data_IF_565455746167
#
_entry.id   IF_565455746167
#
_cell.length_a   1.000
_cell.length_b   1.000
_cell.length_c   1.000
_cell.angle_alpha   90.00
_cell.angle_beta   90.00
_cell.angle_gamma   90.00
#
_symmetry.space_group_name_H-M   'P 1'
#
loop_
_entity.id
_entity.type
_entity.pdbx_description
1 polymer ?
#
# COMPACT_ATOMS: atom_id res chain seq x y z
N UNK A 1 -6.98 1.46 -26.03
CA UNK A 1 -7.16 2.80 -25.54
C UNK A 1 -5.50 1.97 -24.26
N UNK A 2 -4.71 2.39 -24.89
CA UNK A 2 -3.75 1.87 -23.58
C UNK A 2 -3.99 2.47 -22.02
N UNK A 3 -3.70 1.63 -21.85
CA UNK A 3 -4.12 1.52 -19.91
C UNK A 3 -3.34 2.17 -19.04
N UNK A 4 -3.41 3.58 -19.50
CA UNK A 4 -2.68 4.70 -18.61
C UNK A 4 -2.72 3.30 -17.14
N UNK A 5 -1.58 3.54 -16.22
CA UNK A 5 -1.38 3.37 -15.30
C UNK A 5 -2.29 3.66 -14.18
N UNK A 6 -1.83 5.10 -14.27
CA UNK A 6 -2.55 6.19 -13.14
C UNK A 6 -4.46 6.12 -13.07
N UNK A 7 -4.52 6.13 -14.18
CA UNK A 7 -6.15 5.67 -14.67
C UNK A 7 -6.61 4.63 -13.73
N UNK A 8 -5.94 3.25 -14.45
CA UNK A 8 -5.86 2.27 -13.41
C UNK A 8 -5.87 2.29 -12.06
N UNK A 9 -4.99 2.99 -11.49
CA UNK A 9 -4.40 3.06 -9.90
C UNK A 9 -5.88 3.63 -9.59
N UNK A 10 -6.29 4.89 -9.86
CA UNK A 10 -7.65 5.84 -9.37
C UNK A 10 -8.43 5.14 -9.32
N UNK A 11 -8.84 4.31 -10.47
CA UNK A 11 -10.38 2.81 -10.47
C UNK A 11 -9.93 1.99 -9.49
N UNK A 12 -8.76 1.19 -9.15
CA UNK A 12 -8.37 0.41 -8.19
C UNK A 12 -9.03 1.29 -6.87
N UNK A 13 -8.14 2.21 -6.34
CA UNK A 13 -8.31 3.33 -5.38
C UNK A 13 -9.51 3.47 -5.02
N UNK A 14 -10.60 3.88 -6.05
CA UNK A 14 -12.38 4.18 -5.91
C UNK A 14 -12.94 2.53 -5.34
N UNK A 15 -12.66 1.58 -5.82
CA UNK A 15 -13.35 0.38 -5.38
C UNK A 15 -12.89 -0.21 -4.42
N UNK A 16 -11.29 0.02 -4.09
CA UNK A 16 -10.88 -0.13 -2.04
C UNK A 16 -11.90 0.63 -1.49
N UNK A 17 -11.61 2.05 -1.42
CA UNK A 17 -12.53 2.83 -0.70
C UNK A 17 -14.29 2.77 -0.59
N UNK A 18 -14.59 2.15 -1.78
CA UNK A 18 -15.99 1.77 -1.89
C UNK A 18 -15.90 0.12 -0.99
N UNK A 19 -15.51 -0.49 -1.48
CA UNK A 19 -15.34 -1.71 -0.37
C UNK A 19 -15.56 -1.52 0.97
N UNK A 20 -14.57 -0.71 1.68
CA UNK A 20 -14.22 -0.19 3.02
C UNK A 20 -15.18 0.29 3.33
N UNK A 21 -15.68 1.14 2.85
CA UNK A 21 -16.89 2.60 3.50
C UNK A 21 -19.05 0.99 3.12
N UNK A 22 -18.70 -0.08 2.78
CA UNK A 22 -19.81 -0.72 2.78
C UNK A 22 -21.07 0.11 2.11
N UNK A 23 -20.48 0.72 0.86
CA UNK A 23 -21.41 1.51 -0.09
C UNK A 23 -21.31 1.77 -0.73
N UNK A 24 -22.48 1.81 -1.56
CA UNK A 24 -22.16 2.25 -3.52
C UNK A 24 -22.11 3.82 -3.40
N UNK A 25 -20.88 4.33 -3.09
CA UNK A 25 -20.77 5.77 -3.16
C UNK A 25 -20.23 6.33 -4.67
N UNK A 26 -20.61 7.18 -5.35
CA UNK A 26 -20.19 7.64 -6.74
C UNK A 26 -18.83 8.16 -6.74
N UNK A 27 -18.38 8.06 -7.65
CA UNK A 27 -16.98 8.67 -8.44
C UNK A 27 -16.42 10.42 -7.43
N UNK A 28 -18.17 11.33 -7.60
CA UNK A 28 -17.86 12.28 -7.62
C UNK A 28 -18.02 12.25 -5.56
N UNK A 29 -18.49 11.65 -4.77
CA UNK A 29 -18.43 11.07 -3.37
C UNK A 29 -16.79 10.87 -3.26
N UNK A 30 -16.42 9.98 -4.06
CA UNK A 30 -14.73 10.01 -3.74
C UNK A 30 -14.01 10.81 -4.15
N UNK A 31 -13.88 11.49 -4.95
CA UNK A 31 -13.78 13.41 -5.27
C UNK A 31 -13.77 14.24 -4.20
N UNK A 32 -15.05 14.10 -3.81
CA UNK A 32 -15.20 14.98 -2.59
C UNK A 32 -14.33 14.21 -1.18
N UNK A 33 -14.29 13.02 -1.03
CA UNK A 33 -13.62 12.41 0.00
C UNK A 33 -12.02 12.55 -0.39
N UNK A 34 -11.43 13.06 -1.24
CA UNK A 34 -10.06 13.08 -1.62
C UNK A 34 -9.84 14.71 -1.15
N UNK A 35 -10.91 15.25 -1.43
CA UNK A 35 -10.48 16.71 -1.57
C UNK A 35 -10.22 17.36 -2.94
N UNK A 36 -10.58 17.10 -3.63
CA UNK A 36 -10.54 17.10 -5.26
C UNK A 36 -11.39 17.78 -6.32
N UNK A 37 -11.62 18.05 -6.88
CA UNK A 37 -12.89 18.42 -7.94
C UNK A 37 -13.12 17.32 -8.56
N UNK A 38 -14.60 17.21 -9.15
CA UNK A 38 -14.84 16.23 -9.80
C UNK A 38 -14.85 15.91 -11.32
N UNK A 39 -14.44 17.34 -11.92
CA UNK A 39 -13.89 17.16 -12.83
C UNK A 39 -12.09 16.98 -13.04
N UNK A 40 -11.42 17.02 -11.95
CA UNK A 40 -10.01 16.73 -11.95
C UNK A 40 -10.34 15.08 -12.19
N UNK A 41 -10.71 14.67 -10.94
CA UNK A 41 -10.44 13.12 -10.71
C UNK A 41 -11.63 12.44 -12.15
N UNK A 42 -12.31 12.87 -12.77
CA UNK A 42 -12.97 12.29 -13.88
C UNK A 42 -12.07 12.85 -14.87
N UNK A 43 -11.29 13.58 -15.01
CA UNK A 43 -9.91 13.87 -15.81
C UNK A 43 -8.60 12.77 -15.40
N UNK A 44 -8.31 12.64 -14.46
CA UNK A 44 -7.64 11.53 -14.44
C UNK A 44 -7.81 10.23 -14.47
N UNK A 45 -8.71 9.76 -14.09
CA UNK A 45 -9.63 8.23 -14.17
C UNK A 45 -9.47 8.48 -15.91
N UNK A 46 -9.88 9.28 -16.84
CA UNK A 46 -10.36 8.71 -18.24
C UNK A 46 -8.67 8.72 -19.04
N UNK A 47 -7.54 9.38 -17.55
CA UNK A 47 -5.96 8.96 -18.32
C UNK A 47 -5.89 10.52 -19.42
N UNK A 48 -6.72 11.42 -19.21
CA UNK A 48 -6.44 12.65 -19.90
C UNK A 48 -5.47 13.68 -19.72
N UNK A 49 -5.21 13.68 -18.30
CA UNK A 49 -4.19 14.90 -17.65
C UNK A 49 -3.33 13.48 -16.74
N UNK A 50 -2.34 14.17 -15.61
CA UNK A 50 -2.50 14.00 -14.77
C UNK A 50 -2.21 15.00 -13.65
N UNK A 51 -2.65 14.37 -12.41
CA UNK A 51 -2.46 15.49 -10.93
C UNK A 51 -1.16 16.04 -10.56
N UNK A 52 -1.15 17.27 -10.55
CA UNK A 52 -0.03 18.06 -10.21
C UNK A 52 0.81 17.56 -8.82
N UNK A 53 2.37 17.49 -8.75
CA UNK A 53 3.01 17.20 -7.42
C UNK A 53 2.06 17.40 -6.62
N UNK A 54 1.27 18.66 -5.91
CA UNK A 54 1.08 19.14 -4.88
C UNK A 54 -0.54 18.32 -4.62
N UNK A 55 -1.53 18.18 -5.40
CA UNK A 55 -2.39 16.88 -5.77
C UNK A 55 -2.46 15.57 -5.88
N UNK A 56 -1.08 15.54 -5.69
CA UNK A 56 -0.85 13.78 -5.88
C UNK A 56 -0.57 13.54 -4.52
N UNK A 57 0.50 14.42 -4.06
CA UNK A 57 0.65 14.48 -2.53
C UNK A 57 -0.42 14.02 -1.53
N UNK A 58 -1.28 15.50 -1.62
CA UNK A 58 -2.42 15.45 -0.96
C UNK A 58 -3.13 14.11 -0.72
N UNK A 59 -3.24 13.05 -2.33
CA UNK A 59 -4.30 12.32 -2.70
C UNK A 59 -3.29 11.26 -1.74
N UNK A 60 -2.12 11.04 -2.19
CA UNK A 60 -1.45 9.93 -1.38
C UNK A 60 -1.36 9.69 0.08
N UNK A 61 -1.22 10.86 0.83
CA UNK A 61 -1.86 11.47 1.94
C UNK A 61 -3.23 10.52 2.77
N UNK A 62 -3.96 10.89 1.81
CA UNK A 62 -5.22 10.89 2.18
C UNK A 62 -5.92 9.24 2.29
N UNK A 63 -4.83 8.79 1.25
CA UNK A 63 -5.00 7.57 0.89
C UNK A 63 -4.34 6.59 1.81
N UNK A 64 -3.31 7.02 2.47
CA UNK A 64 -1.90 6.58 2.70
C UNK A 64 -1.20 5.40 1.85
N UNK A 65 -0.88 5.70 0.77
CA UNK A 65 -0.38 5.18 -0.39
C UNK A 65 0.22 6.43 -1.45
N UNK A 66 1.95 6.02 -1.87
CA UNK A 66 2.74 6.92 -2.22
C UNK A 66 2.52 6.71 -3.92
N UNK A 67 2.00 5.52 -4.40
CA UNK A 67 2.95 4.68 -5.41
C UNK A 67 2.19 5.48 -6.51
N UNK A 68 1.15 6.20 -6.56
CA UNK A 68 1.13 7.59 -7.33
C UNK A 68 2.18 8.14 -7.66
N UNK A 69 3.25 8.74 -6.84
CA UNK A 69 3.76 9.58 -6.72
C UNK A 69 5.40 8.63 -7.42
N UNK A 70 5.22 7.82 -7.19
CA UNK A 70 6.19 6.57 -8.18
C UNK A 70 5.77 7.08 -9.77
N UNK A 71 4.51 6.46 -9.74
CA UNK A 71 3.94 6.15 -11.32
C UNK A 71 3.91 7.67 -11.61
N UNK A 72 4.24 8.83 -11.43
CA UNK A 72 4.00 10.23 -11.70
C UNK A 72 5.78 10.72 -12.03
N UNK A 73 6.52 9.93 -11.33
CA UNK A 73 8.00 10.21 -11.49
C UNK A 73 8.37 11.17 -10.59
N UNK A 74 7.52 11.58 -9.40
CA UNK A 74 7.95 12.65 -8.36
C UNK A 74 8.34 12.18 -7.05
N UNK A 75 9.07 12.92 -6.24
CA UNK A 75 9.66 12.64 -5.11
C UNK A 75 8.56 12.36 -4.18
N UNK A 76 8.80 11.37 -3.52
CA UNK A 76 7.74 11.04 -1.90
C UNK A 76 8.77 11.93 -1.31
N UNK A 77 7.69 12.74 -0.05
CA UNK A 77 8.59 13.40 1.15
C UNK A 77 9.25 12.71 1.83
N UNK A 78 10.12 13.37 2.46
CA UNK A 78 11.46 12.71 3.46
C UNK A 78 10.37 11.88 4.60
N UNK A 79 9.45 12.94 4.99
CA UNK A 79 8.67 12.35 6.16
C UNK A 79 7.87 10.91 6.35
N UNK A 80 7.71 10.88 5.01
CA UNK A 80 6.57 9.93 4.22
C UNK A 80 7.30 8.51 3.92
N UNK A 81 8.95 8.29 3.80
CA UNK A 81 9.32 7.48 3.35
C UNK A 81 9.32 6.47 3.98
N UNK A 82 9.12 5.06 3.41
CA UNK A 82 9.31 4.01 4.71
C UNK A 82 10.58 3.66 5.51
N UNK A 83 10.92 3.39 6.16
CA UNK A 83 12.30 3.09 7.08
C UNK A 83 12.98 1.95 5.75
N UNK A 84 11.90 1.02 5.54
CA UNK A 84 12.43 -0.26 4.66
C UNK A 84 12.82 0.61 3.63
N UNK A 85 12.84 1.64 3.07
CA UNK A 85 13.03 2.11 1.49
C UNK A 85 14.63 2.39 1.93
N UNK A 86 15.16 2.46 3.02
CA UNK A 86 16.85 2.80 3.55
C UNK A 86 16.99 1.06 3.23
N UNK A 87 16.71 0.21 2.74
CA UNK A 87 16.77 -0.95 2.97
C UNK A 87 17.33 -1.58 1.58
N UNK A 88 18.71 -2.71 1.48
CA UNK A 88 18.95 -3.30 -0.08
C UNK A 88 17.51 -3.62 -0.71
N UNK A 89 17.45 -3.45 -1.72
CA UNK A 89 15.88 -4.37 -2.46
C UNK A 89 15.95 -5.50 -2.82
N UNK A 90 16.48 -6.32 -2.59
CA UNK A 90 16.55 -7.77 -1.96
C UNK A 90 16.23 -7.98 -0.64
N UNK A 91 16.67 -6.92 0.22
CA UNK A 91 16.03 -7.37 1.26
C UNK A 91 14.77 -7.19 1.89
N UNK A 92 14.55 -5.82 1.12
CA UNK A 92 13.15 -5.41 1.55
C UNK A 92 11.95 -6.33 0.45
N UNK A 93 12.33 -7.31 -0.45
CA UNK A 93 11.51 -7.88 -0.80
C UNK A 93 11.38 -8.86 -0.55
N UNK A 94 12.25 -9.60 0.49
CA UNK A 94 12.44 -10.76 1.16
C UNK A 94 11.38 -10.31 2.61
N UNK A 95 11.36 -9.49 2.96
CA UNK A 95 10.69 -8.89 4.46
C UNK A 95 9.64 -8.68 4.36
N UNK A 96 9.49 -8.12 2.83
CA UNK A 96 7.80 -7.93 2.45
C UNK A 96 7.12 -10.03 2.24
N UNK A 97 7.55 -10.17 1.57
CA UNK A 97 7.38 -11.57 1.51
C UNK A 97 6.88 -12.62 2.73
N UNK A 98 7.97 -12.34 3.27
CA UNK A 98 7.89 -13.31 4.69
C UNK A 98 7.04 -12.51 5.45
N UNK A 99 6.80 -11.24 5.67
CA UNK A 99 5.39 -10.82 6.30
C UNK A 99 4.10 -11.21 5.70
N UNK A 100 4.08 -11.21 4.56
CA UNK A 100 2.88 -11.57 3.70
C UNK A 100 2.60 -12.86 4.42
N UNK A 101 3.71 -13.45 4.10
CA UNK A 101 3.51 -15.21 4.02
C UNK A 101 3.28 -15.63 5.77
N UNK A 102 3.69 -14.77 6.79
CA UNK A 102 3.38 -14.96 8.48
C UNK A 102 1.31 -14.21 8.15
N UNK A 103 1.70 -13.49 7.84
CA UNK A 103 -0.13 -13.38 8.20
C UNK A 103 -1.38 -14.14 7.33
N UNK A 104 -0.53 -14.78 5.98
CA UNK A 104 -1.29 -15.52 5.40
C UNK A 104 -1.65 -17.12 6.33
N UNK A 105 -0.41 -17.58 7.03
CA UNK A 105 -0.53 -18.73 7.35
C UNK A 105 -1.03 -18.46 8.99
N UNK A 106 -0.73 -17.49 9.77
CA UNK A 106 -1.59 -17.11 10.98
C UNK A 106 -2.97 -17.34 11.19
N UNK A 107 -3.50 -16.43 9.84
CA UNK A 107 -4.93 -16.56 9.54
C UNK A 107 -5.44 -17.56 9.02
N UNK A 108 -4.78 -18.79 8.39
CA UNK A 108 -5.16 -20.05 7.86
C UNK A 108 -5.62 -20.53 9.21
N UNK A 109 -4.59 -20.63 10.01
CA UNK A 109 -4.56 -21.45 11.13
C UNK A 109 -5.60 -20.86 12.49
N UNK A 110 -5.76 -19.21 12.02
CA UNK A 110 -6.76 -18.58 13.42
C UNK A 110 -5.84 -18.76 14.33
N UNK A 111 -4.63 -18.14 14.46
CA UNK A 111 -3.91 -18.11 15.60
C UNK A 111 -3.05 -16.55 15.66
N UNK A 112 -3.52 -16.25 17.27
CA UNK A 112 -2.90 -14.85 17.12
C UNK A 112 -1.60 -14.96 17.76
N UNK A 113 -0.61 -13.42 17.23
CA UNK A 113 0.58 -13.51 16.94
C UNK A 113 1.43 -13.82 18.92
N UNK A 114 0.64 -13.86 19.87
CA UNK A 114 1.09 -14.33 21.31
C UNK A 114 1.12 -15.11 21.52
N UNK A 115 0.62 -16.36 20.32
CA UNK A 115 0.92 -17.99 21.12
C UNK A 115 2.28 -18.38 20.79
N UNK A 116 2.79 -19.31 21.79
CA UNK A 116 4.27 -19.40 21.59
C UNK A 116 4.11 -20.95 19.76
N UNK A 117 3.27 -21.01 19.59
CA UNK A 117 2.67 -21.48 18.22
C UNK A 117 2.90 -21.02 16.99
N UNK A 118 2.72 -19.62 17.20
CA UNK A 118 2.70 -18.52 16.44
C UNK A 118 4.24 -17.79 16.51
N UNK A 119 4.72 -18.00 17.43
CA UNK A 119 6.61 -17.43 17.39
C UNK A 119 6.96 -18.53 16.46
N UNK A 120 6.70 -20.03 16.73
CA UNK A 120 7.45 -20.64 16.05
C UNK A 120 7.44 -20.79 14.76
N UNK A 121 6.34 -20.66 14.10
CA UNK A 121 5.88 -20.29 12.86
C UNK A 121 5.99 -19.51 12.12
N UNK A 122 6.32 -18.13 12.58
CA UNK A 122 6.92 -16.62 12.52
C UNK A 122 8.36 -17.58 12.22
N UNK A 123 8.84 -17.68 13.25
CA UNK A 123 10.43 -18.43 13.23
C UNK A 123 10.99 -18.17 11.93
N UNK A 124 10.23 -20.16 11.72
CA UNK A 124 10.33 -20.82 10.77
C UNK A 124 9.98 -20.06 9.41
N UNK A 125 9.03 -19.30 9.32
CA UNK A 125 8.91 -18.51 8.09
C UNK A 125 10.12 -17.62 7.67
N UNK A 126 10.69 -16.54 8.79
CA UNK A 126 11.37 -15.70 8.49
C UNK A 126 13.08 -16.64 8.08
N UNK A 127 12.97 -17.44 8.85
CA UNK A 127 14.58 -18.21 8.25
C UNK A 127 14.38 -18.96 6.64
N UNK A 128 13.21 -19.74 6.43
CA UNK A 128 13.02 -19.45 5.04
C UNK A 128 13.34 -18.69 4.03
N UNK A 129 13.63 -17.46 4.58
CA UNK A 129 13.43 -16.12 3.46
C UNK A 129 15.04 -15.63 3.86
N UNK A 130 15.44 -16.26 4.94
CA UNK A 130 16.88 -16.39 5.16
C UNK A 130 17.12 -14.75 6.30
N UNK A 131 16.30 -14.84 7.12
CA UNK A 131 16.27 -13.52 8.44
C UNK A 131 16.89 -14.89 9.41
N UNK A 132 17.95 -14.59 10.68
CA UNK A 132 17.85 -15.50 11.79
C UNK A 132 17.18 -14.40 12.99
N UNK A 133 16.87 -15.86 13.63
CA UNK A 133 16.40 -15.37 15.13
C UNK A 133 17.30 -15.91 15.83
N UNK A 134 17.76 -14.93 16.76
CA UNK A 134 19.14 -14.58 17.63
C UNK A 134 18.40 -14.46 19.12
N UNK A 135 17.48 -15.13 19.82
CA UNK A 135 16.81 -14.82 21.43
C UNK A 135 17.81 -14.08 22.18
N UNK A 136 18.35 -12.82 21.88
CA UNK A 136 19.36 -12.10 22.71
C UNK A 136 18.18 -11.54 24.16
N UNK A 137 18.95 -11.52 24.99
CA UNK A 137 18.25 -11.62 26.26
C UNK A 137 18.66 -10.26 26.48
N UNK A 138 18.04 -9.30 26.38
CA UNK A 138 18.15 -7.44 26.95
C UNK A 138 18.16 -7.50 28.34
#
# INVERSE_FOLDING_TARGET
MENNPVSAWFVNKYLDWQKANETLSSMAEFARYLGVGDKALNTWVNGRNNPSYKKAVQICEKLNDFSLLEMLGYSIPESERSPLDSLPPDFRLRLEAASAEVERVLEERGLTGESPEAESIVIEIFEHFGFKYTNTEI
#
